data_IF_047671562567
#
_entry.id   IF_047671562567
#
_cell.length_a   1.000
_cell.length_b   1.000
_cell.length_c   1.000
_cell.angle_alpha   90.00
_cell.angle_beta   90.00
_cell.angle_gamma   90.00
#
_symmetry.space_group_name_H-M   'P 1'
#
loop_
_entity.id
_entity.type
_entity.pdbx_description
1 polymer ?
#
# COMPACT_ATOMS: atom_id res chain seq x y z
N UNK A 1 -7.31 -21.18 16.80
CA UNK A 1 -7.00 -19.98 16.63
C UNK A 1 -6.41 -19.36 15.58
N UNK A 2 -6.79 -18.44 14.68
CA UNK A 2 -6.66 -17.44 13.21
C UNK A 2 -5.04 -17.28 13.36
N UNK A 3 -4.02 -18.09 12.30
CA UNK A 3 -2.67 -17.70 12.21
C UNK A 3 -2.62 -15.94 11.24
N UNK A 4 -1.60 -15.77 12.07
CA UNK A 4 -1.68 -14.38 11.71
C UNK A 4 -0.03 -13.88 11.54
N UNK A 5 0.33 -13.84 10.39
CA UNK A 5 1.91 -13.31 9.26
C UNK A 5 1.91 -11.96 9.46
N UNK A 6 3.48 -11.93 10.20
CA UNK A 6 3.71 -10.64 10.54
C UNK A 6 4.07 -10.00 8.34
N UNK A 7 5.24 -8.82 8.33
CA UNK A 7 5.36 -8.12 7.54
C UNK A 7 6.07 -8.80 6.74
N UNK A 8 7.52 -9.34 7.42
CA UNK A 8 8.49 -10.12 6.62
C UNK A 8 7.83 -11.61 6.03
N UNK A 9 7.36 -12.09 7.30
CA UNK A 9 6.90 -13.74 6.74
C UNK A 9 6.21 -13.50 5.84
N UNK A 10 5.22 -12.59 5.29
CA UNK A 10 4.43 -12.48 3.98
C UNK A 10 5.41 -12.18 2.61
N UNK A 11 6.50 -11.32 2.85
CA UNK A 11 7.56 -10.84 1.72
C UNK A 11 8.11 -12.28 1.64
N UNK A 12 8.75 -12.86 2.73
CA UNK A 12 9.39 -14.24 2.12
C UNK A 12 8.29 -15.65 1.85
N UNK A 13 6.48 -15.47 2.49
CA UNK A 13 6.20 -16.50 1.12
C UNK A 13 6.11 -16.09 -0.01
N UNK A 14 5.71 -14.60 -0.10
CA UNK A 14 5.60 -14.21 -1.60
C UNK A 14 7.11 -14.86 -2.37
N UNK A 15 8.15 -14.26 -2.21
CA UNK A 15 9.33 -14.90 -2.98
C UNK A 15 9.25 -16.25 -2.39
N UNK A 16 9.30 -17.23 -1.98
CA UNK A 16 8.95 -18.64 -1.80
C UNK A 16 8.07 -19.05 -3.40
N UNK A 17 7.06 -18.61 -3.21
CA UNK A 17 5.85 -18.79 -4.12
C UNK A 17 6.31 -18.24 -5.90
N UNK A 18 7.34 -17.39 -6.03
CA UNK A 18 8.02 -17.08 -7.25
C UNK A 18 9.37 -18.33 -7.30
N UNK A 19 9.75 -18.62 -6.61
CA UNK A 19 10.94 -19.83 -6.20
C UNK A 19 10.60 -21.06 -7.19
N UNK A 20 9.50 -21.47 -6.20
CA UNK A 20 9.30 -22.55 -5.79
C UNK A 20 7.85 -23.32 -6.24
N UNK A 21 7.05 -21.94 -7.10
CA UNK A 21 5.29 -22.04 -7.38
C UNK A 21 4.53 -22.48 -6.05
N UNK A 22 3.30 -21.89 -6.68
CA UNK A 22 2.50 -21.11 -5.91
C UNK A 22 1.68 -22.45 -5.24
N UNK A 23 1.45 -23.66 -5.42
CA UNK A 23 1.28 -24.91 -4.54
C UNK A 23 1.82 -25.74 -3.74
N UNK A 24 3.16 -25.36 -3.99
CA UNK A 24 3.75 -26.08 -2.94
C UNK A 24 4.03 -24.84 -1.61
N UNK A 25 4.01 -24.16 -1.78
CA UNK A 25 3.83 -22.86 -1.05
C UNK A 25 2.52 -22.67 0.07
N UNK A 26 1.22 -23.28 -1.00
CA UNK A 26 0.05 -23.50 -0.13
C UNK A 26 0.31 -24.25 0.66
N UNK A 27 0.66 -25.66 0.63
CA UNK A 27 0.75 -26.76 1.34
C UNK A 27 1.53 -26.40 2.41
N UNK A 28 3.33 -25.79 2.52
CA UNK A 28 3.91 -25.68 3.44
C UNK A 28 3.28 -24.85 4.13
N UNK A 29 2.86 -23.86 3.95
CA UNK A 29 2.26 -22.46 4.75
C UNK A 29 1.07 -22.29 5.42
N UNK A 30 0.03 -23.37 4.39
CA UNK A 30 -1.29 -23.73 4.86
C UNK A 30 -2.05 -22.62 4.22
N UNK A 31 -1.80 -21.64 3.76
CA UNK A 31 -2.50 -20.54 2.95
C UNK A 31 -3.22 -20.83 1.67
N UNK A 32 -4.76 -20.65 1.77
CA UNK A 32 -5.36 -20.05 0.78
C UNK A 32 -5.19 -19.10 -0.65
N UNK A 33 -5.43 -19.89 -1.51
CA UNK A 33 -5.13 -19.10 -2.77
C UNK A 33 -5.18 -17.38 -3.31
N UNK A 34 -6.83 -16.76 -2.11
CA UNK A 34 -7.50 -15.82 -2.19
C UNK A 34 -6.24 -14.74 -1.75
N UNK A 35 -5.77 -15.26 -0.07
CA UNK A 35 -5.15 -14.48 0.95
C UNK A 35 -3.93 -14.54 0.20
N UNK A 36 -3.13 -15.51 -0.61
CA UNK A 36 -1.69 -15.22 -1.35
C UNK A 36 -1.76 -14.28 -2.71
N UNK A 37 -3.41 -14.29 -3.60
CA UNK A 37 -3.38 -13.20 -4.48
C UNK A 37 -3.63 -12.20 -4.04
N UNK A 38 -4.16 -11.91 -3.25
CA UNK A 38 -4.43 -10.58 -2.11
C UNK A 38 -3.13 -10.09 -1.63
N UNK A 39 -2.50 -10.50 -1.31
CA UNK A 39 -0.93 -10.42 -1.17
C UNK A 39 0.12 -9.57 -1.78
N UNK A 40 0.31 -10.78 -2.93
CA UNK A 40 0.51 -10.54 -4.31
C UNK A 40 0.28 -9.08 -5.00
N UNK A 41 -1.11 -8.81 -5.16
CA UNK A 41 -1.87 -7.79 -5.62
C UNK A 41 -1.16 -6.20 -4.93
N UNK A 42 -1.37 -6.34 -3.61
CA UNK A 42 -0.79 -5.20 -2.31
C UNK A 42 0.45 -4.78 -2.50
N UNK A 43 1.16 -6.14 -2.97
CA UNK A 43 2.71 -6.06 -3.24
C UNK A 43 3.09 -5.81 -4.17
N UNK A 44 2.35 -5.87 -5.63
CA UNK A 44 2.79 -5.25 -6.67
C UNK A 44 2.38 -3.32 -6.70
N UNK A 45 1.67 -3.09 -5.93
CA UNK A 45 0.85 -2.01 -6.04
C UNK A 45 1.63 -0.94 -5.25
N UNK A 46 2.41 -1.15 -4.21
CA UNK A 46 2.85 -0.58 -3.26
C UNK A 46 4.46 -1.24 -2.37
N UNK A 47 4.56 -2.24 -3.04
CA UNK A 47 5.57 -3.06 -2.29
C UNK A 47 5.33 -3.98 -0.84
N UNK A 48 6.52 -3.63 -0.35
CA UNK A 48 6.45 -4.22 1.20
C UNK A 48 5.59 -3.36 1.97
N UNK A 49 5.43 -1.76 1.91
CA UNK A 49 4.63 -1.09 2.35
C UNK A 49 3.26 -1.37 2.81
N UNK A 50 2.81 -2.07 1.25
CA UNK A 50 1.46 -2.25 1.25
C UNK A 50 1.08 -3.57 1.70
N UNK A 51 1.65 -4.27 2.27
CA UNK A 51 1.01 -5.72 3.52
C UNK A 51 1.06 -5.23 4.87
N UNK A 52 1.65 -3.55 5.04
CA UNK A 52 1.49 -3.80 6.52
C UNK A 52 -0.02 -3.45 6.77
N UNK A 53 -0.21 -4.02 8.03
CA UNK A 53 -1.50 -3.45 8.34
C UNK A 53 -1.89 -1.60 8.27
N UNK A 54 -3.47 -1.37 7.81
CA UNK A 54 -3.49 -0.12 7.85
C UNK A 54 -2.68 0.91 6.57
N UNK A 55 -2.15 0.36 5.38
CA UNK A 55 -1.30 1.08 4.50
C UNK A 55 -2.15 1.78 3.60
N UNK A 56 -4.07 1.32 3.26
CA UNK A 56 -4.57 1.81 2.67
C UNK A 56 -5.87 3.45 3.41
N UNK A 57 -4.90 2.72 4.74
CA UNK A 57 -5.80 3.82 6.07
C UNK A 57 -4.99 5.03 5.91
N UNK A 58 -3.38 4.92 5.75
CA UNK A 58 -2.22 5.95 6.08
C UNK A 58 -2.57 6.55 4.45
N UNK A 59 -2.07 5.60 3.01
CA UNK A 59 -2.40 6.24 2.16
C UNK A 59 -3.02 7.46 1.38
N UNK A 60 -4.71 6.67 2.25
CA UNK A 60 -6.07 7.83 2.18
C UNK A 60 -5.88 9.21 3.36
N UNK A 61 -4.94 9.05 4.33
CA UNK A 61 -4.38 10.43 5.15
C UNK A 61 -4.22 11.53 4.33
N UNK A 62 -2.41 10.44 3.64
CA UNK A 62 -2.00 11.13 3.09
C UNK A 62 -2.02 12.00 1.82
N UNK A 63 -3.10 11.58 0.98
CA UNK A 63 -3.88 12.30 -0.05
C UNK A 63 -4.33 13.11 0.56
N UNK A 64 -5.43 13.19 1.47
CA UNK A 64 -6.29 14.17 1.98
C UNK A 64 -5.39 15.45 2.76
N UNK A 65 -4.44 15.08 2.96
CA UNK A 65 -3.61 16.15 3.52
C UNK A 65 -2.99 16.79 2.28
N UNK A 66 -2.80 16.48 1.62
CA UNK A 66 -1.74 16.88 -0.15
C UNK A 66 -3.14 17.60 -0.70
N UNK A 67 -4.18 17.02 -0.79
CA UNK A 67 -5.32 17.62 -1.53
C UNK A 67 -5.45 19.34 -0.75
N UNK A 68 -5.66 18.90 0.49
CA UNK A 68 -5.83 20.42 1.30
C UNK A 68 -4.68 21.47 1.35
N UNK A 69 -3.74 21.00 0.79
CA UNK A 69 -2.16 21.90 0.80
C UNK A 69 -2.19 21.94 -0.39
N UNK A 70 -2.91 21.49 -1.27
CA UNK A 70 -2.78 22.30 -2.79
C UNK A 70 -4.04 22.69 -3.11
N UNK A 71 -4.75 22.81 -2.33
CA UNK A 71 -6.13 23.90 -2.35
C UNK A 71 -6.10 25.52 -1.79
N UNK A 72 -4.95 25.17 -0.70
CA UNK A 72 -4.59 26.25 0.26
C UNK A 72 -3.08 26.77 -0.76
N UNK A 73 -2.55 25.83 -1.73
CA UNK A 73 -1.46 26.42 -2.39
C UNK A 73 -1.83 27.39 -3.65
N UNK A 74 -3.23 26.93 -4.41
CA UNK A 74 -3.97 27.71 -5.44
C UNK A 74 -4.06 29.07 -4.75
N UNK A 75 -4.83 28.90 -3.75
CA UNK A 75 -5.52 30.12 -2.92
C UNK A 75 -4.58 31.54 -3.18
N UNK A 76 -3.40 30.77 -2.32
CA UNK A 76 -2.08 31.74 -1.78
C UNK A 76 -1.56 31.83 -3.46
N UNK A 77 -1.87 31.44 -4.43
CA UNK A 77 -0.96 31.67 -6.17
C UNK A 77 -2.39 32.99 -6.29
N UNK A 78 -3.64 32.27 -5.97
CA UNK A 78 -4.55 33.67 -6.78
C UNK A 78 -4.28 34.84 -6.15
N UNK A 79 -4.19 35.07 -4.89
CA UNK A 79 -4.02 36.23 -3.93
C UNK A 79 -2.39 36.80 -4.53
N UNK A 80 -1.38 36.14 -4.69
CA UNK A 80 -0.40 36.26 -5.10
C UNK A 80 -0.44 37.10 -6.22
N UNK A 81 -0.98 36.70 -7.77
CA UNK A 81 -1.05 37.05 -8.91
C UNK A 81 -1.71 38.11 -8.66
N UNK A 82 -3.24 38.62 -7.94
CA UNK A 82 -3.80 39.67 -8.24
C UNK A 82 -3.15 40.84 -7.62
N UNK A 83 -2.37 40.73 -6.17
CA UNK A 83 -0.87 41.47 -5.73
C UNK A 83 -0.18 42.62 -6.91
N UNK A 84 -0.45 41.57 -7.74
CA UNK A 84 0.83 41.64 -8.91
C UNK A 84 0.33 42.73 -10.47
N UNK A 85 -1.10 42.47 -10.18
CA UNK A 85 -2.19 43.20 -11.31
C UNK A 85 -2.89 44.60 -10.53
N UNK A 86 -2.42 44.68 -9.62
CA UNK A 86 -2.67 46.06 -8.90
C UNK A 86 -0.75 47.08 -9.02
#
# INVERSE_FOLDING_TARGET
>A
MKRTWNLEEKVSILKEAETNGVVETFRKHGIYATTYYEWKRKYNEGGESALLLGYAKRGRKDIKKLEKENEWLKKLLVDKELELEM
#
